data_IF_892275704380
#
_entry.id   IF_892275704380
#
_cell.length_a   1.000
_cell.length_b   1.000
_cell.length_c   1.000
_cell.angle_alpha   90.00
_cell.angle_beta   90.00
_cell.angle_gamma   90.00
#
_symmetry.space_group_name_H-M   'P 1'
#
loop_
_entity.id
_entity.type
_entity.pdbx_description
1 polymer ?
#
# COMPACT_ATOMS: atom_id res chain seq x y z
N UNK A 1 25.30 39.61 14.70
CA UNK A 1 25.85 38.31 13.49
C UNK A 1 25.75 37.12 13.94
N UNK A 2 26.37 36.78 14.25
CA UNK A 2 26.98 35.46 15.08
C UNK A 2 25.30 34.89 15.25
N UNK A 3 24.55 35.56 16.33
CA UNK A 3 23.19 34.81 16.60
C UNK A 3 22.33 34.80 15.46
N UNK A 4 22.48 34.97 14.48
CA UNK A 4 21.52 35.18 13.26
C UNK A 4 21.70 33.87 12.32
N UNK A 5 23.50 33.53 12.40
CA UNK A 5 23.67 32.89 11.90
C UNK A 5 23.45 31.38 12.56
N UNK A 6 23.58 31.37 13.94
CA UNK A 6 23.30 30.07 14.76
C UNK A 6 22.04 29.79 14.52
N UNK A 7 20.83 30.56 14.56
CA UNK A 7 19.32 30.55 14.50
C UNK A 7 18.93 29.87 13.14
N UNK A 8 19.20 30.61 12.10
CA UNK A 8 19.48 29.82 10.53
C UNK A 8 20.00 28.26 10.34
N UNK A 9 21.16 28.15 11.17
CA UNK A 9 21.70 26.56 11.03
C UNK A 9 20.51 25.88 11.73
N UNK A 10 20.25 26.17 13.02
CA UNK A 10 18.84 25.22 13.81
C UNK A 10 17.38 25.71 12.55
N UNK A 11 17.06 26.26 11.88
CA UNK A 11 16.33 26.68 11.51
C UNK A 11 16.15 25.29 9.76
N UNK A 12 17.60 24.90 9.64
CA UNK A 12 18.39 24.39 8.56
C UNK A 12 17.81 23.28 9.48
N UNK A 13 18.83 22.19 10.32
CA UNK A 13 18.91 21.29 10.90
C UNK A 13 17.04 20.81 11.49
N UNK A 14 16.26 21.44 11.99
CA UNK A 14 14.62 21.36 12.04
C UNK A 14 14.24 20.79 10.63
N UNK A 15 14.43 21.54 9.45
CA UNK A 15 13.88 21.24 8.34
C UNK A 15 14.42 20.03 7.69
N UNK A 16 15.72 19.83 7.81
CA UNK A 16 15.91 18.30 7.08
C UNK A 16 15.56 17.48 8.09
N UNK A 17 15.47 17.44 9.83
CA UNK A 17 14.66 16.72 10.55
C UNK A 17 13.46 16.22 9.94
N UNK A 18 12.39 17.18 10.04
CA UNK A 18 11.11 17.11 9.22
C UNK A 18 10.89 16.47 7.74
N UNK A 19 12.06 16.83 6.96
CA UNK A 19 11.97 16.28 5.85
C UNK A 19 12.30 14.58 5.87
N UNK A 20 13.27 13.88 6.57
CA UNK A 20 13.49 12.78 7.15
C UNK A 20 12.60 11.98 7.53
N UNK A 21 11.53 12.88 8.12
CA UNK A 21 9.91 11.87 8.48
C UNK A 21 9.47 11.66 8.20
N UNK A 22 9.31 13.26 6.57
CA UNK A 22 8.17 12.69 5.56
C UNK A 22 7.77 11.02 5.27
N UNK A 23 6.71 10.18 5.06
CA UNK A 23 6.31 9.00 4.51
C UNK A 23 7.14 8.81 3.28
N UNK A 24 7.61 7.94 3.36
CA UNK A 24 8.52 7.55 2.05
C UNK A 24 7.52 6.72 1.54
N UNK A 25 7.22 7.05 -0.25
CA UNK A 25 6.25 6.52 -1.23
C UNK A 25 6.59 5.30 -1.47
N UNK A 26 6.44 4.40 -0.99
CA UNK A 26 6.81 2.81 -1.19
C UNK A 26 5.71 2.77 -2.47
N UNK A 27 6.82 1.81 -3.76
CA UNK A 27 6.21 1.40 -4.54
C UNK A 27 5.15 -0.05 -4.48
N UNK A 28 4.11 0.57 -3.74
CA UNK A 28 3.32 -0.40 -3.32
C UNK A 28 2.35 -0.64 -4.46
N UNK A 29 1.79 -2.16 -4.47
CA UNK A 29 0.79 -2.12 -5.43
C UNK A 29 -0.62 -1.82 -5.12
N UNK A 30 -1.12 -1.01 -3.93
CA UNK A 30 -2.14 -0.94 -3.40
C UNK A 30 -2.23 1.01 -4.24
N UNK A 31 -3.49 0.91 -4.48
CA UNK A 31 -4.11 2.27 -5.16
C UNK A 31 -3.81 3.12 -4.33
N UNK A 32 -4.02 3.17 -3.12
CA UNK A 32 -3.68 4.33 -2.13
C UNK A 32 -1.92 5.45 -2.55
N UNK A 33 -2.08 6.01 -3.48
CA UNK A 33 -1.19 6.84 -4.02
C UNK A 33 -1.04 8.28 -3.82
N UNK A 34 -2.46 8.64 -2.83
CA UNK A 34 -2.61 10.13 -2.35
C UNK A 34 -2.18 9.82 -0.82
N UNK A 35 -1.41 11.16 -0.11
CA UNK A 35 -1.51 11.37 1.39
C UNK A 35 -2.94 11.16 1.86
N UNK A 36 -4.09 12.07 1.67
CA UNK A 36 -5.30 11.54 2.37
C UNK A 36 -5.73 10.05 2.42
N UNK A 37 -5.37 9.30 1.55
CA UNK A 37 -5.84 7.85 1.75
C UNK A 37 -4.72 6.85 2.87
N UNK A 38 -3.87 7.76 3.06
CA UNK A 38 -2.97 7.21 4.14
C UNK A 38 -3.91 7.38 5.80
N UNK A 39 -4.43 8.68 5.41
CA UNK A 39 -5.17 8.93 6.80
C UNK A 39 -6.15 7.82 6.86
N UNK A 40 -7.13 7.04 6.48
CA UNK A 40 -8.18 6.15 6.60
C UNK A 40 -7.55 5.01 7.26
N UNK A 41 -8.08 4.58 8.66
CA UNK A 41 -7.36 3.65 9.73
C UNK A 41 -7.79 2.34 8.60
N UNK A 42 -6.45 1.77 8.95
CA UNK A 42 -6.26 0.19 7.93
C UNK A 42 -7.59 -0.50 8.31
N UNK A 43 -8.39 -0.70 9.47
CA UNK A 43 -9.35 -1.43 9.96
C UNK A 43 -10.38 -0.96 9.25
N UNK A 44 -10.74 -0.04 8.42
CA UNK A 44 -11.76 0.71 7.92
C UNK A 44 -11.58 0.67 6.62
N UNK A 45 -10.61 0.55 6.05
CA UNK A 45 -10.26 0.28 4.68
C UNK A 45 -11.04 -1.26 4.27
N UNK A 46 -11.60 -1.02 3.15
CA UNK A 46 -11.97 -2.14 3.00
C UNK A 46 -10.79 -3.07 2.35
N UNK A 47 -10.62 -4.41 2.30
CA UNK A 47 -9.63 -5.37 1.47
C UNK A 47 -9.68 -5.06 0.02
N UNK A 48 -10.97 -5.28 -0.34
CA UNK A 48 -11.68 -6.16 -1.51
C UNK A 48 -11.88 -4.82 -2.67
N UNK A 49 -11.42 -2.98 -1.96
CA UNK A 49 -11.38 -2.24 -2.84
C UNK A 49 -10.97 -2.25 -4.06
N UNK A 50 -9.78 -2.55 -3.79
CA UNK A 50 -8.75 -2.85 -5.06
C UNK A 50 -8.75 -3.71 -5.99
N UNK A 51 -9.55 -4.45 -5.79
CA UNK A 51 -10.93 -5.35 -7.14
C UNK A 51 -11.70 -4.67 -8.13
N UNK A 52 -12.16 -3.29 -7.08
CA UNK A 52 -13.42 -2.49 -8.40
C UNK A 52 -11.91 -1.31 -8.82
N UNK A 53 -10.92 -1.30 -8.92
CA UNK A 53 -9.67 -0.44 -9.41
C UNK A 53 -8.88 -1.19 -10.40
N UNK A 54 -8.91 -2.50 -10.27
CA UNK A 54 -8.20 -3.50 -11.58
C UNK A 54 -9.47 -3.68 -12.33
N UNK A 55 -9.94 -2.92 -13.51
CA UNK A 55 -10.80 -3.92 -14.41
C UNK A 55 -10.06 -5.37 -14.44
N UNK A 56 -10.69 -6.31 -13.83
CA UNK A 56 -10.07 -8.11 -14.24
C UNK A 56 -10.47 -7.92 -15.19
N UNK A 57 -9.68 -7.78 -15.96
CA UNK A 57 -10.08 -7.43 -17.72
C UNK A 57 -9.89 -9.10 -17.82
N UNK A 58 -10.88 -10.13 -17.12
CA UNK A 58 -10.98 -11.85 -17.95
C UNK A 58 -11.23 -11.45 -19.24
N UNK A 59 -10.53 -12.07 -19.92
CA UNK A 59 -10.70 -11.72 -21.58
C UNK A 59 -11.83 -12.30 -21.64
N UNK A 60 -13.02 -11.74 -22.11
CA UNK A 60 -14.38 -12.44 -22.53
C UNK A 60 -14.15 -13.37 -23.95
N UNK A 61 -13.02 -13.41 -24.20
CA UNK A 61 -12.52 -14.29 -25.51
C UNK A 61 -11.30 -15.47 -24.67
N UNK A 62 -11.86 -15.92 -23.48
CA UNK A 62 -11.31 -17.35 -22.89
C UNK A 62 -12.32 -18.54 -23.23
N UNK A 63 -12.48 -18.68 -24.30
CA UNK A 63 -12.95 -19.70 -24.92
C UNK A 63 -12.04 -21.09 -24.27
N UNK A 64 -11.26 -20.41 -23.39
CA UNK A 64 -10.35 -21.39 -22.58
C UNK A 64 -11.40 -21.74 -20.66
N UNK A 65 -11.49 -22.51 -20.71
CA UNK A 65 -12.31 -22.94 -19.48
C UNK A 65 -11.51 -23.10 -18.46
N UNK A 66 -11.42 -21.66 -17.32
CA UNK A 66 -10.66 -21.19 -16.61
C UNK A 66 -11.30 -22.11 -15.65
N UNK A 67 -10.38 -23.79 -15.66
CA UNK A 67 -10.21 -24.45 -14.24
C UNK A 67 -10.34 -23.67 -13.22
N UNK A 68 -11.90 -23.88 -12.45
CA UNK A 68 -11.63 -23.19 -11.27
C UNK A 68 -10.86 -23.98 -10.14
N UNK A 69 -9.52 -23.50 -9.45
CA UNK A 69 -8.90 -24.16 -8.81
C UNK A 69 -9.45 -24.08 -7.57
N UNK A 70 -9.09 -24.98 -6.96
CA UNK A 70 -9.48 -24.99 -5.43
C UNK A 70 -8.43 -24.36 -4.83
N UNK A 71 -9.65 -23.72 -4.07
CA UNK A 71 -8.42 -22.65 -3.23
C UNK A 71 -8.65 -22.83 -1.60
N UNK A 72 -7.77 -23.64 -0.66
CA UNK A 72 -8.11 -22.67 0.88
C UNK A 72 -7.62 -21.86 1.23
N UNK A 73 -8.13 -21.55 2.68
CA UNK A 73 -7.69 -19.91 3.29
C UNK A 73 -7.84 -20.45 4.61
N UNK A 74 -6.79 -20.48 5.42
CA UNK A 74 -6.26 -20.86 7.24
C UNK A 74 -5.95 -18.91 7.64
N UNK A 75 -6.74 -19.03 8.67
CA UNK A 75 -6.27 -18.11 10.04
C UNK A 75 -4.83 -18.42 10.55
N UNK A 76 -4.06 -17.64 10.71
CA UNK A 76 -2.87 -17.77 12.13
C UNK A 76 -3.10 -16.57 12.97
N UNK A 77 -2.02 -16.77 14.25
CA UNK A 77 -1.71 -15.70 14.73
C UNK A 77 -0.90 -14.99 14.21
N UNK A 78 0.07 -15.47 13.15
CA UNK A 78 1.25 -14.89 12.37
C UNK A 78 0.75 -14.03 11.17
N UNK A 79 -0.21 -15.20 10.82
CA UNK A 79 -0.56 -14.98 8.95
C UNK A 79 -1.50 -15.15 8.69
N UNK A 80 -1.77 -15.06 7.53
CA UNK A 80 -2.94 -15.39 6.61
C UNK A 80 -2.36 -16.30 5.49
N UNK A 81 -2.82 -17.98 5.66
CA UNK A 81 -2.26 -18.21 4.10
C UNK A 81 -3.29 -18.68 3.51
N UNK A 82 -3.09 -18.59 2.20
CA UNK A 82 -4.09 -18.71 1.30
C UNK A 82 -3.38 -19.91 0.15
N UNK A 83 -3.76 -21.18 0.01
CA UNK A 83 -3.44 -22.24 -0.73
C UNK A 83 -4.16 -22.32 -1.85
N UNK A 84 -3.51 -22.72 -3.52
CA UNK A 84 -4.32 -22.46 -4.56
C UNK A 84 -3.54 -23.45 -5.10
N UNK A 85 -4.24 -24.67 -5.59
CA UNK A 85 -4.14 -25.67 -5.93
C UNK A 85 -4.34 -25.34 -7.77
N UNK A 86 -2.81 -25.29 -8.50
CA UNK A 86 -3.19 -24.68 -9.73
C UNK A 86 -2.21 -26.30 -10.48
N UNK A 87 -3.37 -26.39 -11.00
CA UNK A 87 -3.34 -27.40 -12.32
C UNK A 87 -2.78 -27.51 -13.63
#
# INVERSE_FOLDING_TARGET
QMKRASFLVLLIASLVVGVAFLPQTASTLLPYSRLWDMMIPQEAVDPFKILEHSPIAIPKSLDTTLTLASTDWKETSHAHLITLDVL
#
